data_IF_371844733378
#
_entry.id   IF_371844733378
#
_cell.length_a   1.000
_cell.length_b   1.000
_cell.length_c   1.000
_cell.angle_alpha   90.00
_cell.angle_beta   90.00
_cell.angle_gamma   90.00
#
_symmetry.space_group_name_H-M   'P 1'
#
loop_
_entity.id
_entity.type
_entity.pdbx_description
1 polymer ?
#
# COMPACT_ATOMS: atom_id res chain seq x y z
N UNK A 1 -28.45 31.47 28.51
CA UNK A 1 -27.44 31.13 27.13
C UNK A 1 -26.70 29.42 27.56
N UNK A 2 -27.20 28.40 26.99
CA UNK A 2 -27.08 26.92 26.96
C UNK A 2 -25.30 27.13 26.66
N UNK A 3 -24.36 26.52 27.50
CA UNK A 3 -23.33 26.40 27.35
C UNK A 3 -22.96 24.80 26.20
N UNK A 4 -23.83 24.25 26.01
CA UNK A 4 -24.22 23.17 25.41
C UNK A 4 -24.18 23.78 23.96
N UNK A 5 -24.88 24.60 23.40
CA UNK A 5 -25.12 25.35 22.25
C UNK A 5 -23.86 25.85 21.59
N UNK A 6 -23.10 26.59 22.68
CA UNK A 6 -21.73 27.10 22.25
C UNK A 6 -20.35 26.29 21.74
N UNK A 7 -20.93 24.69 21.92
CA UNK A 7 -20.02 23.56 22.03
C UNK A 7 -20.58 22.40 20.51
N UNK A 8 -21.55 23.23 19.40
CA UNK A 8 -22.03 22.39 18.73
C UNK A 8 -21.73 22.01 18.16
N UNK A 9 -20.20 22.83 17.33
CA UNK A 9 -19.30 21.92 16.74
C UNK A 9 -19.34 20.21 17.18
N UNK A 10 -18.75 20.12 18.29
CA UNK A 10 -18.21 19.43 19.14
C UNK A 10 -19.74 17.95 18.95
N UNK A 11 -20.49 18.75 18.72
CA UNK A 11 -22.34 17.61 19.02
C UNK A 11 -22.43 16.95 18.01
N UNK A 12 -21.86 17.72 16.92
CA UNK A 12 -21.65 16.86 15.27
C UNK A 12 -20.74 15.71 15.16
N UNK A 13 -19.71 15.81 16.05
CA UNK A 13 -18.30 15.09 15.76
C UNK A 13 -19.00 13.89 17.32
N UNK A 14 -19.50 14.11 17.69
CA UNK A 14 -20.16 12.85 18.90
C UNK A 14 -21.37 11.99 18.59
N UNK A 15 -22.12 12.14 17.24
CA UNK A 15 -22.88 11.50 16.63
C UNK A 15 -22.29 10.07 17.62
N UNK A 16 -22.77 9.55 18.67
CA UNK A 16 -22.35 8.30 18.33
C UNK A 16 -22.74 7.56 17.65
N UNK A 17 -22.47 6.66 16.64
CA UNK A 17 -22.72 5.70 15.57
C UNK A 17 -23.26 4.65 16.41
N UNK A 18 -24.92 4.15 15.85
CA UNK A 18 -25.11 3.15 17.03
C UNK A 18 -24.28 1.59 17.01
N UNK A 19 -23.91 1.43 17.71
CA UNK A 19 -22.80 0.29 17.76
C UNK A 19 -23.86 -0.79 17.66
N UNK A 20 -23.60 -1.81 17.16
CA UNK A 20 -23.76 -3.09 16.66
C UNK A 20 -23.96 -3.95 18.19
N UNK A 21 -24.65 -4.49 18.46
CA UNK A 21 -24.77 -5.47 19.37
C UNK A 21 -25.56 -6.55 19.20
N UNK A 22 -24.53 -7.94 19.98
CA UNK A 22 -24.93 -9.25 20.01
C UNK A 22 -26.17 -9.48 20.35
N UNK A 23 -26.64 -10.87 20.16
CA UNK A 23 -28.00 -11.32 20.79
C UNK A 23 -28.09 -10.93 22.53
N UNK A 24 -26.65 -11.24 23.13
CA UNK A 24 -26.83 -11.07 24.88
C UNK A 24 -26.16 -9.65 25.02
N UNK A 25 -26.70 -8.62 23.84
CA UNK A 25 -26.13 -6.95 24.39
C UNK A 25 -24.95 -5.95 24.42
N UNK A 26 -24.24 -6.90 24.47
CA UNK A 26 -22.31 -6.87 24.16
C UNK A 26 -22.64 -6.16 22.58
N UNK A 27 -21.48 -5.19 22.86
CA UNK A 27 -20.89 -4.04 21.74
C UNK A 27 -20.18 -5.18 21.01
N UNK A 28 -20.83 -5.37 19.59
CA UNK A 28 -19.42 -5.85 18.73
C UNK A 28 -18.52 -5.07 18.60
N UNK A 29 -17.38 -5.25 19.28
CA UNK A 29 -16.12 -4.42 18.84
C UNK A 29 -15.04 -5.41 17.94
N UNK A 30 -14.92 -5.11 16.52
CA UNK A 30 -14.31 -5.83 15.99
C UNK A 30 -12.61 -6.04 16.59
N UNK A 31 -12.74 -7.18 16.30
CA UNK A 31 -10.98 -7.63 16.91
C UNK A 31 -9.41 -6.89 16.37
N UNK A 32 -9.85 -5.87 15.93
CA UNK A 32 -9.05 -4.61 14.94
C UNK A 32 -9.37 -3.40 14.43
N UNK A 33 -9.37 -2.68 15.25
CA UNK A 33 -9.60 -1.34 14.71
C UNK A 33 -9.69 -1.24 13.25
N UNK A 34 -10.23 -1.07 12.43
CA UNK A 34 -9.79 -0.63 10.73
C UNK A 34 -8.95 0.69 10.84
N UNK A 35 -7.71 0.52 9.95
CA UNK A 35 -7.17 1.78 9.45
C UNK A 35 -8.27 2.96 8.96
N UNK A 36 -8.05 4.55 9.10
CA UNK A 36 -9.46 5.22 8.39
C UNK A 36 -7.87 6.09 7.80
N UNK A 37 -6.78 5.64 7.32
CA UNK A 37 -5.85 6.37 6.45
C UNK A 37 -6.50 5.84 5.06
N UNK A 38 -6.75 6.29 3.55
CA UNK A 38 -7.35 5.70 2.56
C UNK A 38 -6.30 4.82 1.41
N UNK A 39 -4.92 5.55 2.55
CA UNK A 39 -3.93 4.42 1.84
C UNK A 39 -2.72 3.71 2.88
N UNK A 40 -2.99 2.86 3.21
CA UNK A 40 -2.04 1.67 4.51
C UNK A 40 -0.73 1.89 3.93
N UNK A 41 0.22 2.71 3.19
CA UNK A 41 1.25 2.97 3.22
C UNK A 41 2.32 3.09 4.40
N UNK A 42 3.82 3.05 4.06
CA UNK A 42 4.89 3.32 5.02
C UNK A 42 5.33 4.75 4.77
N UNK A 43 5.49 5.21 5.93
CA UNK A 43 5.72 6.85 6.07
C UNK A 43 6.72 7.38 4.81
N UNK A 44 7.71 6.46 4.80
CA UNK A 44 8.79 6.49 4.09
C UNK A 44 8.76 5.67 2.58
N UNK A 45 7.73 5.58 2.11
CA UNK A 45 7.47 4.99 0.84
C UNK A 45 7.35 6.05 -0.18
N UNK A 46 7.01 7.53 -0.14
CA UNK A 46 7.94 8.53 -1.11
C UNK A 46 9.27 8.40 -1.57
N UNK A 47 9.92 8.31 -0.47
CA UNK A 47 11.63 8.32 -0.75
C UNK A 47 12.27 7.03 -0.95
N UNK A 48 11.62 5.54 -0.93
CA UNK A 48 11.60 4.64 -1.74
C UNK A 48 11.76 4.83 -3.40
N UNK A 49 10.38 5.12 -3.22
CA UNK A 49 9.84 5.48 -4.75
C UNK A 49 10.43 6.34 -5.42
N UNK A 50 11.15 7.76 -4.62
CA UNK A 50 11.97 8.10 -5.79
C UNK A 50 13.74 7.45 -6.60
N UNK A 51 13.93 6.62 -5.32
CA UNK A 51 15.16 5.86 -5.23
C UNK A 51 15.10 4.89 -6.57
N UNK A 52 13.47 4.13 -6.47
CA UNK A 52 13.41 3.16 -7.61
C UNK A 52 13.41 4.18 -9.24
N UNK A 53 12.63 5.36 -9.09
CA UNK A 53 12.62 6.29 -10.23
C UNK A 53 13.82 6.33 -11.37
N UNK A 54 14.78 6.66 -9.99
CA UNK A 54 15.86 7.56 -10.45
C UNK A 54 16.58 6.12 -11.21
N UNK A 55 16.65 5.10 -10.21
CA UNK A 55 17.66 4.10 -10.72
C UNK A 55 16.59 3.74 -12.12
N UNK A 56 15.18 3.50 -12.43
CA UNK A 56 14.78 3.03 -13.95
C UNK A 56 15.28 4.30 -14.55
N UNK A 57 15.37 5.48 -14.58
CA UNK A 57 15.62 6.71 -15.55
C UNK A 57 17.19 6.33 -15.94
N UNK A 58 18.00 6.21 -14.98
CA UNK A 58 19.65 5.73 -15.00
C UNK A 58 19.44 4.54 -16.22
N UNK A 59 18.54 3.40 -16.02
CA UNK A 59 18.38 2.12 -17.03
C UNK A 59 18.16 2.35 -18.35
N UNK A 60 16.88 3.40 -18.02
CA UNK A 60 15.90 3.63 -19.93
C UNK A 60 17.64 4.49 -20.63
N UNK A 61 17.84 5.59 -19.31
CA UNK A 61 18.70 6.38 -20.48
C UNK A 61 19.92 5.99 -20.94
N UNK A 62 20.58 4.89 -20.68
CA UNK A 62 21.82 4.57 -20.83
C UNK A 62 21.34 3.41 -21.93
N UNK A 63 20.54 2.61 -21.71
CA UNK A 63 19.19 1.67 -22.71
C UNK A 63 19.34 2.57 -24.29
N UNK A 64 19.22 3.81 -24.10
CA UNK A 64 18.59 5.00 -25.20
C UNK A 64 20.07 5.11 -25.92
N UNK A 65 20.47 5.38 -24.82
CA UNK A 65 22.10 6.03 -25.47
C UNK A 65 23.37 4.57 -26.07
N UNK A 66 22.34 3.65 -26.40
CA UNK A 66 22.88 2.44 -26.93
C UNK A 66 23.71 1.29 -26.06
N UNK A 67 23.56 1.11 -24.74
CA UNK A 67 24.02 -0.08 -23.68
C UNK A 67 23.36 -1.08 -23.73
N UNK A 68 23.85 -2.13 -23.90
CA UNK A 68 23.28 -3.40 -23.81
C UNK A 68 22.69 -3.95 -22.16
N UNK A 69 21.84 -4.60 -21.85
CA UNK A 69 21.22 -5.44 -21.02
C UNK A 69 22.27 -5.76 -20.26
N UNK A 70 23.36 -6.76 -20.28
CA UNK A 70 24.07 -6.90 -19.77
C UNK A 70 25.70 -6.03 -19.67
N UNK A 71 25.43 -4.94 -19.67
CA UNK A 71 25.98 -3.63 -19.28
C UNK A 71 25.97 -3.32 -18.08
N UNK A 72 27.17 -2.93 -17.03
CA UNK A 72 26.70 -2.83 -15.72
C UNK A 72 26.35 -1.81 -15.20
N UNK A 73 26.07 -0.46 -16.42
CA UNK A 73 25.63 0.78 -16.43
C UNK A 73 23.77 0.53 -16.07
N UNK A 74 23.00 -0.37 -16.78
CA UNK A 74 22.05 -0.44 -17.14
C UNK A 74 21.60 -2.16 -15.78
N UNK A 75 22.62 -3.22 -15.84
CA UNK A 75 22.60 -3.84 -14.82
C UNK A 75 22.17 -3.27 -13.22
N UNK A 76 23.47 -2.69 -12.75
CA UNK A 76 23.36 -2.24 -11.47
C UNK A 76 22.22 -1.17 -11.18
N UNK A 77 21.72 -0.60 -11.00
CA UNK A 77 20.34 0.54 -11.34
C UNK A 77 19.03 -0.29 -11.09
N UNK A 78 19.13 -1.60 -12.60
CA UNK A 78 18.09 -2.56 -12.31
C UNK A 78 17.97 -3.13 -10.81
N UNK A 79 18.96 -4.04 -10.54
CA UNK A 79 18.48 -4.97 -8.76
C UNK A 79 18.86 -3.96 -8.49
N UNK A 80 19.26 -3.01 -7.79
CA UNK A 80 19.07 -2.30 -5.98
C UNK A 80 17.39 -1.38 -6.90
N UNK A 81 17.04 -1.04 -7.49
CA UNK A 81 15.87 -0.88 -8.18
C UNK A 81 14.80 -1.44 -8.08
N UNK A 82 14.70 -2.69 -8.54
CA UNK A 82 14.31 -4.36 -8.18
C UNK A 82 14.04 -4.74 -6.98
N UNK A 83 15.69 -4.89 -6.36
CA UNK A 83 15.41 -5.06 -4.75
C UNK A 83 14.95 -4.00 -3.83
N UNK A 84 14.91 -2.76 -3.92
CA UNK A 84 14.38 -2.08 -3.17
C UNK A 84 12.33 -2.10 -3.42
N UNK A 85 12.34 -2.09 -4.69
CA UNK A 85 10.68 -1.95 -4.86
C UNK A 85 9.97 -3.16 -4.47
N UNK A 86 10.82 -4.17 -4.77
CA UNK A 86 10.31 -6.06 -3.75
C UNK A 86 10.21 -5.59 -2.66
N UNK A 87 10.90 -5.01 -1.53
CA UNK A 87 10.40 -4.58 -0.27
C UNK A 87 9.71 -3.90 0.02
N UNK A 88 9.81 -2.89 -0.74
CA UNK A 88 8.22 -1.85 -0.46
C UNK A 88 7.44 -2.55 -0.82
N UNK A 89 7.14 -3.07 -2.06
CA UNK A 89 6.04 -3.77 -2.29
C UNK A 89 5.71 -4.62 -1.58
N UNK A 90 6.04 -5.69 -1.00
CA UNK A 90 5.98 -6.69 0.06
C UNK A 90 5.18 -6.01 1.28
N UNK A 91 6.35 -4.70 1.70
CA UNK A 91 5.67 -4.20 2.96
C UNK A 91 4.01 -3.88 2.74
N UNK A 92 3.52 -3.00 1.66
CA UNK A 92 2.29 -2.66 1.20
C UNK A 92 1.62 -3.65 1.13
N UNK A 93 1.76 -4.94 0.28
CA UNK A 93 1.21 -6.20 0.22
C UNK A 93 0.65 -6.30 1.70
N UNK A 94 1.83 -6.52 3.21
CA UNK A 94 1.24 -6.92 4.17
C UNK A 94 0.27 -6.02 4.86
N UNK A 95 0.41 -4.80 4.68
CA UNK A 95 -0.40 -3.43 5.50
C UNK A 95 -1.65 -3.67 4.56
N UNK A 96 -1.60 -3.62 3.74
CA UNK A 96 -3.18 -3.81 2.47
C UNK A 96 -3.40 -5.09 3.16
N UNK A 97 -3.20 -6.37 2.86
CA UNK A 97 -3.49 -7.40 3.49
C UNK A 97 -4.51 -7.24 4.82
N UNK A 98 -3.35 -6.77 5.66
CA UNK A 98 -3.82 -6.74 6.69
C UNK A 98 -5.39 -5.81 7.34
N UNK A 99 -5.12 -4.40 6.42
CA UNK A 99 -5.82 -3.80 6.70
C UNK A 99 -7.51 -4.11 6.01
N UNK A 100 -7.70 -5.30 4.73
CA UNK A 100 -8.72 -5.66 4.20
C UNK A 100 -9.17 -6.86 4.94
N UNK A 101 -8.40 -7.36 6.03
CA UNK A 101 -8.73 -7.82 6.79
C UNK A 101 -10.19 -7.35 7.74
N UNK A 102 -9.21 -6.32 8.56
CA UNK A 102 -9.51 -5.46 9.23
C UNK A 102 -10.85 -4.99 8.66
N UNK A 103 -11.38 -4.54 8.03
CA UNK A 103 -12.50 -3.86 6.82
C UNK A 103 -13.90 -5.58 6.50
N UNK A 104 -13.06 -6.63 6.31
CA UNK A 104 -14.55 -7.61 6.26
C UNK A 104 -15.38 -7.44 6.84
N UNK A 105 -15.09 -7.40 7.80
CA UNK A 105 -16.71 -7.51 9.10
C UNK A 105 -17.08 -6.16 9.21
N UNK A 106 -16.67 -4.66 9.03
CA UNK A 106 -17.24 -3.82 9.07
C UNK A 106 -17.99 -2.96 7.44
N UNK A 107 -17.06 -3.41 6.30
CA UNK A 107 -17.60 -3.04 5.42
C UNK A 107 -16.80 -4.22 3.96
N UNK A 108 -17.74 -4.90 3.67
CA UNK A 108 -17.38 -5.87 2.58
C UNK A 108 -17.10 -5.31 1.27
N UNK A 109 -17.24 -4.57 1.12
CA UNK A 109 -16.88 -3.44 -0.22
C UNK A 109 -15.26 -2.75 -0.25
N UNK A 110 -15.48 -2.03 0.76
CA UNK A 110 -13.81 -1.68 1.14
C UNK A 110 -12.78 -2.75 0.79
N UNK A 111 -13.35 -3.98 1.95
CA UNK A 111 -12.36 -5.06 2.29
C UNK A 111 -12.06 -5.74 0.64
N UNK A 112 -12.78 -6.02 0.00
CA UNK A 112 -12.56 -6.72 -1.44
C UNK A 112 -12.10 -5.42 -2.05
N UNK A 113 -12.38 -4.51 -1.92
CA UNK A 113 -11.53 -3.30 -2.90
C UNK A 113 -9.83 -3.70 -2.56
N UNK A 114 -9.96 -3.76 -1.84
CA UNK A 114 -8.18 -4.08 -0.74
C UNK A 114 -7.61 -5.04 -1.16
N UNK A 115 -8.27 -6.07 -1.19
CA UNK A 115 -7.76 -7.34 -1.86
C UNK A 115 -7.43 -7.38 -3.22
N UNK A 116 -8.66 -6.82 -4.10
CA UNK A 116 -8.39 -6.41 -5.92
C UNK A 116 -6.76 -5.49 -6.01
N UNK A 117 -6.56 -4.83 -4.95
CA UNK A 117 -5.09 -3.95 -4.75
C UNK A 117 -4.29 -4.44 -4.65
N UNK A 118 -4.26 -5.88 -3.36
CA UNK A 118 -3.33 -7.18 -3.19
C UNK A 118 -2.84 -7.84 -4.24
N UNK A 119 -3.90 -8.10 -5.38
CA UNK A 119 -3.81 -9.17 -6.21
C UNK A 119 -3.00 -8.53 -7.49
N UNK A 120 -3.33 -7.05 -8.02
CA UNK A 120 -2.78 -6.25 -8.63
C UNK A 120 -0.95 -5.84 -8.08
N UNK A 121 -0.65 -5.62 -6.72
CA UNK A 121 0.52 -5.43 -6.32
C UNK A 121 1.57 -7.04 -6.38
N UNK A 122 0.71 -8.28 -6.06
CA UNK A 122 1.42 -9.67 -6.52
C UNK A 122 1.69 -9.93 -7.87
N UNK A 123 0.80 -9.44 -8.91
CA UNK A 123 1.17 -9.26 -10.46
C UNK A 123 2.07 -8.53 -10.54
N UNK A 124 2.13 -7.22 -10.12
CA UNK A 124 3.10 -6.10 -10.24
C UNK A 124 4.86 -6.79 -9.66
N UNK A 125 4.74 -7.60 -8.66
CA UNK A 125 6.11 -8.18 -8.11
C UNK A 125 6.52 -9.45 -9.53
N UNK A 126 5.86 -10.64 -9.75
CA UNK A 126 5.77 -11.33 -10.81
C UNK A 126 5.73 -10.83 -12.00
N UNK A 127 5.75 -9.30 -12.36
CA UNK A 127 6.25 -9.13 -13.74
C UNK A 127 7.47 -8.21 -13.69
N UNK A 128 7.82 -7.85 -12.49
CA UNK A 128 9.23 -7.79 -11.88
C UNK A 128 10.48 -8.13 -12.00
N UNK A 129 10.04 -9.38 -11.66
CA UNK A 129 10.61 -10.90 -11.44
C UNK A 129 11.23 -11.31 -12.84
N UNK A 130 10.53 -11.33 -13.46
CA UNK A 130 10.47 -11.89 -14.70
C UNK A 130 11.19 -10.85 -15.57
N UNK A 131 10.81 -9.39 -15.46
CA UNK A 131 11.88 -8.57 -16.32
C UNK A 131 13.52 -8.46 -15.42
N UNK A 132 13.61 -8.16 -14.32
CA UNK A 132 15.14 -8.45 -13.21
C UNK A 132 15.70 -9.70 -13.88
N UNK A 133 14.54 -10.97 -14.19
CA UNK A 133 15.66 -12.43 -15.04
C UNK A 133 16.06 -12.00 -16.17
N UNK A 134 14.88 -11.70 -17.09
CA UNK A 134 15.81 -10.79 -18.01
C UNK A 134 17.20 -10.27 -18.02
N UNK A 135 17.21 -9.26 -17.32
CA UNK A 135 18.53 -8.76 -17.52
C UNK A 135 19.16 -9.28 -16.80
N UNK A 136 19.12 -9.98 -16.02
CA UNK A 136 20.48 -10.95 -15.03
C UNK A 136 20.98 -12.16 -16.20
N UNK A 137 19.76 -12.79 -17.11
CA UNK A 137 20.54 -13.42 -18.57
C UNK A 137 20.84 -13.15 -19.48
N UNK A 138 20.46 -11.69 -19.78
CA UNK A 138 21.30 -11.22 -20.52
C UNK A 138 22.75 -10.15 -20.69
#
# INVERSE_FOLDING_TARGET
MDHDTLQGGPLLDRQERPVARDRNGRPLVPSRVPETRPTPLQDSFIYFSIVVLVCGVIAISALELGANLADPVVRFPVIVGAAVLTVVTLDAIVRIWRSAWAWLPVDRGRGLFRFVWVAVLVASLVLLGFATWLVVQG
#
